data_IF_360422762644
#
_entry.id   IF_360422762644
#
_cell.length_a   1.000
_cell.length_b   1.000
_cell.length_c   1.000
_cell.angle_alpha   90.00
_cell.angle_beta   90.00
_cell.angle_gamma   90.00
#
_symmetry.space_group_name_H-M   'P 1'
#
loop_
_entity.id
_entity.type
_entity.pdbx_description
1 polymer ?
#
# COMPACT_ATOMS: atom_id res chain seq x y z
N UNK A 1 -22.35 -16.82 -14.12
CA UNK A 1 -22.44 -15.63 -14.15
C UNK A 1 -21.62 -14.64 -13.91
N UNK A 2 -21.10 -14.96 -12.53
CA UNK A 2 -20.12 -13.76 -12.01
C UNK A 2 -19.11 -14.29 -13.01
N UNK A 3 -18.02 -15.66 -13.06
CA UNK A 3 -16.86 -15.44 -14.02
C UNK A 3 -17.31 -14.72 -15.09
N UNK A 4 -18.27 -14.43 -15.97
CA UNK A 4 -18.82 -13.83 -17.16
C UNK A 4 -18.45 -12.56 -16.89
N UNK A 5 -19.10 -11.84 -15.96
CA UNK A 5 -19.28 -10.72 -15.28
C UNK A 5 -17.49 -10.32 -15.11
N UNK A 6 -17.08 -11.15 -14.47
CA UNK A 6 -15.42 -10.57 -14.15
C UNK A 6 -14.63 -10.48 -15.57
N UNK A 7 -14.76 -11.30 -16.37
CA UNK A 7 -14.24 -11.32 -17.63
C UNK A 7 -14.71 -9.92 -17.94
N UNK A 8 -15.74 -9.18 -17.97
CA UNK A 8 -16.02 -8.17 -18.76
C UNK A 8 -15.41 -6.95 -18.31
N UNK A 9 -15.19 -6.98 -16.73
CA UNK A 9 -14.49 -6.19 -16.14
C UNK A 9 -12.83 -6.14 -16.20
N UNK A 10 -12.35 -7.42 -16.18
CA UNK A 10 -10.94 -8.01 -16.33
C UNK A 10 -10.21 -7.39 -17.66
N UNK A 11 -10.90 -7.97 -18.40
CA UNK A 11 -10.75 -7.72 -20.25
C UNK A 11 -10.04 -6.41 -20.22
N UNK A 12 -11.34 -5.73 -20.25
CA UNK A 12 -11.36 -4.13 -20.93
C UNK A 12 -10.00 -3.01 -19.59
N UNK A 13 -9.93 -3.63 -18.36
CA UNK A 13 -9.03 -2.90 -17.16
C UNK A 13 -7.68 -3.31 -17.66
N UNK A 14 -7.47 -4.52 -18.36
CA UNK A 14 -5.82 -4.88 -18.71
C UNK A 14 -6.13 -4.03 -20.11
N UNK A 15 -6.41 -3.81 -21.21
CA UNK A 15 -6.42 -3.20 -22.03
C UNK A 15 -5.87 -1.60 -21.74
N UNK A 16 -7.08 -1.34 -20.94
CA UNK A 16 -6.37 0.46 -20.21
C UNK A 16 -4.73 0.46 -19.49
N UNK A 17 -4.66 -0.64 -18.59
CA UNK A 17 -3.52 -0.59 -17.94
C UNK A 17 -2.44 -0.93 -18.41
N UNK A 18 -2.28 -1.66 -19.84
CA UNK A 18 -1.29 -2.12 -21.03
C UNK A 18 -0.94 -0.85 -21.95
N UNK A 19 -2.00 0.22 -22.42
CA UNK A 19 -2.03 1.15 -22.73
C UNK A 19 -1.41 2.49 -22.11
N UNK A 20 -2.00 2.78 -20.66
CA UNK A 20 -0.89 3.48 -20.17
C UNK A 20 0.55 2.91 -19.78
N UNK A 21 0.67 1.89 -19.79
CA UNK A 21 2.06 0.97 -19.71
C UNK A 21 2.76 1.79 -21.37
N UNK A 22 2.30 1.31 -22.09
CA UNK A 22 2.91 1.97 -23.38
C UNK A 22 2.65 3.56 -23.65
N UNK A 23 2.13 4.12 -22.55
CA UNK A 23 2.24 6.06 -22.75
C UNK A 23 3.27 5.81 -21.79
N UNK A 24 3.49 5.25 -21.19
CA UNK A 24 4.97 5.59 -20.54
C UNK A 24 6.44 6.55 -20.85
N UNK A 25 6.98 7.06 -19.96
CA UNK A 25 8.08 7.98 -20.97
C UNK A 25 9.58 6.91 -21.42
N UNK A 26 9.95 6.80 -22.29
CA UNK A 26 11.40 6.03 -22.54
C UNK A 26 12.35 6.36 -21.30
N UNK A 27 12.37 4.81 -20.64
CA UNK A 27 13.50 5.57 -19.56
C UNK A 27 14.86 5.39 -20.06
N UNK A 28 14.84 6.28 -19.32
CA UNK A 28 16.34 7.51 -18.79
C UNK A 28 15.93 9.09 -19.66
N UNK A 29 14.88 9.09 -20.30
CA UNK A 29 14.62 10.31 -20.71
C UNK A 29 14.33 11.75 -19.62
N UNK A 30 15.52 12.02 -19.90
CA UNK A 30 15.78 13.46 -19.41
C UNK A 30 14.64 14.93 -19.55
N UNK A 31 13.84 14.50 -20.61
CA UNK A 31 12.82 15.42 -20.63
C UNK A 31 11.38 15.19 -20.04
N UNK A 32 11.27 13.65 -19.65
CA UNK A 32 9.84 13.73 -19.31
C UNK A 32 9.44 14.19 -17.72
N UNK A 33 8.27 14.80 -18.11
CA UNK A 33 7.97 15.42 -16.60
C UNK A 33 8.52 14.68 -14.85
N UNK A 34 8.62 13.78 -14.75
CA UNK A 34 9.14 13.47 -13.11
C UNK A 34 10.85 13.59 -12.92
N UNK A 35 11.44 13.47 -14.24
CA UNK A 35 12.75 14.19 -14.03
C UNK A 35 13.23 15.89 -14.35
N UNK A 36 12.18 16.68 -14.66
CA UNK A 36 12.34 18.08 -15.19
C UNK A 36 11.82 18.78 -14.03
N UNK A 37 10.71 18.12 -13.22
CA UNK A 37 9.82 19.11 -11.88
C UNK A 37 10.19 18.46 -10.80
N UNK A 38 9.54 17.21 -10.27
CA UNK A 38 9.59 16.44 -9.73
C UNK A 38 10.70 15.73 -8.67
N UNK A 39 11.74 15.17 -9.51
CA UNK A 39 13.03 14.43 -9.21
C UNK A 39 14.02 15.20 -9.20
N UNK A 40 14.24 16.40 -9.95
CA UNK A 40 14.86 17.88 -9.34
C UNK A 40 14.68 18.65 -8.67
N UNK A 41 13.38 18.57 -7.96
CA UNK A 41 13.23 19.44 -7.13
C UNK A 41 13.62 19.07 -5.73
N UNK A 42 13.45 17.53 -5.97
CA UNK A 42 13.47 17.04 -4.55
C UNK A 42 15.07 17.02 -4.43
N UNK A 43 15.56 16.50 -5.58
CA UNK A 43 17.54 16.16 -5.44
C UNK A 43 17.75 18.17 -5.31
N UNK A 44 17.70 18.91 -5.55
CA UNK A 44 18.48 19.96 -5.13
C UNK A 44 17.52 20.60 -3.71
N UNK A 45 16.43 20.43 -3.45
CA UNK A 45 15.94 21.42 -1.99
C UNK A 45 15.68 19.80 -1.25
N UNK A 46 15.59 18.21 -1.33
CA UNK A 46 15.44 18.11 0.39
C UNK A 46 15.89 18.01 1.37
N UNK A 47 16.99 18.46 1.37
CA UNK A 47 17.71 18.09 2.66
C UNK A 47 17.94 19.72 3.24
N UNK A 48 17.87 20.76 2.80
CA UNK A 48 17.04 22.19 2.88
C UNK A 48 16.03 22.06 3.62
N UNK A 49 14.89 21.49 3.08
CA UNK A 49 13.43 22.05 3.38
C UNK A 49 13.58 20.73 4.66
N UNK A 50 13.78 19.49 4.46
CA UNK A 50 13.47 18.40 5.44
C UNK A 50 14.18 18.19 6.65
N UNK A 51 15.56 18.67 6.54
CA UNK A 51 16.64 17.93 7.50
C UNK A 51 17.62 16.48 7.37
N UNK A 52 16.79 16.33 6.59
CA UNK A 52 16.79 14.62 6.25
C UNK A 52 18.14 14.66 5.15
N UNK A 53 19.04 13.81 5.85
CA UNK A 53 20.69 13.36 5.13
C UNK A 53 20.06 12.40 3.74
N UNK A 54 19.23 11.57 3.78
CA UNK A 54 19.08 10.69 2.84
C UNK A 54 17.95 11.19 2.11
N UNK A 55 18.02 10.63 1.09
CA UNK A 55 16.99 11.73 -0.43
C UNK A 55 15.68 10.86 -0.18
N UNK A 56 15.92 9.65 0.18
CA UNK A 56 14.24 8.39 -0.05
C UNK A 56 13.64 8.59 1.00
N UNK A 57 14.33 8.94 2.49
CA UNK A 57 13.62 9.19 3.59
C UNK A 57 12.85 10.39 3.34
N UNK A 58 13.94 11.20 3.13
CA UNK A 58 13.00 12.83 2.87
C UNK A 58 11.88 12.43 1.99
N UNK A 59 11.64 11.57 1.07
CA UNK A 59 10.55 11.50 0.18
C UNK A 59 9.49 10.97 0.58
N UNK A 60 9.73 9.86 1.54
CA UNK A 60 8.73 8.91 2.11
C UNK A 60 8.23 9.56 3.22
N UNK A 61 8.80 10.18 4.01
CA UNK A 61 8.53 10.20 5.46
C UNK A 61 8.36 11.79 5.83
N UNK A 62 9.12 13.00 4.74
CA UNK A 62 8.42 14.33 4.37
C UNK A 62 7.21 14.78 3.32
N UNK A 63 8.22 14.85 2.30
CA UNK A 63 7.31 15.19 0.65
C UNK A 63 6.08 14.13 0.54
N UNK A 64 6.40 13.02 1.10
CA UNK A 64 4.79 11.89 0.46
C UNK A 64 4.29 11.15 2.04
N UNK A 65 4.84 11.75 3.05
CA UNK A 65 4.46 11.24 4.63
C UNK A 65 2.72 11.03 4.61
N UNK A 66 2.23 10.94 3.93
CA UNK A 66 0.35 11.25 4.19
C UNK A 66 0.22 9.79 3.39
N UNK A 67 1.24 9.26 2.46
CA UNK A 67 1.22 7.75 1.66
C UNK A 67 2.07 6.58 2.93
N UNK A 68 3.00 6.71 2.95
CA UNK A 68 3.57 6.34 4.25
C UNK A 68 2.57 6.15 5.40
N UNK A 69 2.15 7.33 6.01
CA UNK A 69 1.00 7.25 7.06
C UNK A 69 -0.38 6.40 6.64
N UNK A 70 -0.34 5.87 5.48
CA UNK A 70 -1.72 5.27 4.84
C UNK A 70 -1.32 3.72 4.98
N UNK A 71 0.21 3.44 4.83
CA UNK A 71 0.67 2.37 4.75
C UNK A 71 0.58 1.74 6.21
N UNK A 72 1.40 2.54 7.42
CA UNK A 72 1.30 2.49 8.48
C UNK A 72 -0.11 2.28 9.01
N UNK A 73 -1.37 2.79 8.70
CA UNK A 73 -2.19 2.21 8.69
C UNK A 73 -2.92 0.72 8.87
N UNK A 74 -2.72 0.66 7.65
CA UNK A 74 -3.15 -0.42 6.63
C UNK A 74 -2.48 -1.58 7.60
N UNK A 75 -1.53 -1.14 7.98
CA UNK A 75 -0.63 -2.69 8.98
C UNK A 75 -0.49 -2.68 10.32
N UNK A 76 -0.79 -1.73 10.42
CA UNK A 76 -1.69 -1.57 12.12
C UNK A 76 -3.08 -1.87 12.39
N UNK A 77 -3.94 -2.10 11.07
CA UNK A 77 -5.32 -2.16 11.18
C UNK A 77 -4.93 -3.97 10.92
N UNK A 78 -4.44 -4.48 10.14
CA UNK A 78 -4.57 -5.58 10.06
C UNK A 78 -3.91 -6.79 11.11
N UNK A 79 -2.89 -5.92 11.57
CA UNK A 79 -2.12 -6.45 13.05
C UNK A 79 -3.25 -6.40 14.01
N UNK A 80 -4.37 -5.03 14.31
CA UNK A 80 -5.24 -5.55 15.17
C UNK A 80 -6.47 -6.54 14.79
N UNK A 81 -6.69 -6.85 13.35
CA UNK A 81 -7.57 -7.82 13.24
C UNK A 81 -7.08 -9.61 13.50
N UNK A 82 -5.66 -9.43 13.45
CA UNK A 82 -4.95 -10.56 13.43
C UNK A 82 -4.94 -10.64 15.41
N UNK A 83 -4.87 -10.23 15.63
CA UNK A 83 -5.24 -9.77 17.27
C UNK A 83 -6.58 -10.38 17.92
N UNK A 84 -7.63 -9.87 17.08
CA UNK A 84 -8.48 -10.16 17.78
C UNK A 84 -9.41 -11.60 17.57
N UNK A 85 -8.85 -11.75 15.86
CA UNK A 85 -9.05 -12.95 15.58
C UNK A 85 -8.65 -14.32 16.81
N UNK A 86 -7.26 -14.02 17.56
CA UNK A 86 -6.28 -15.39 17.96
C UNK A 86 -6.99 -15.01 19.21
N UNK A 87 -7.35 -13.97 19.73
CA UNK A 87 -7.97 -13.64 21.20
C UNK A 87 -9.08 -14.06 21.56
N UNK A 88 -10.02 -14.16 20.72
CA UNK A 88 -11.33 -15.34 20.39
C UNK A 88 -11.33 -16.51 20.77
N UNK A 89 -10.35 -17.18 22.45
CA UNK A 89 -10.94 -18.26 23.07
C UNK A 89 -12.33 -18.68 22.47
N UNK A 90 -13.02 -19.22 22.16
CA UNK A 90 -13.88 -19.67 22.41
C UNK A 90 -13.65 -21.14 23.59
N UNK A 91 -13.72 -20.22 25.17
CA UNK A 91 -13.82 -21.46 26.26
C UNK A 91 -15.12 -22.15 25.77
N UNK A 92 -15.04 -22.98 25.66
CA UNK A 92 -16.40 -23.99 24.98
C UNK A 92 -17.25 -24.46 26.70
N UNK A 93 -18.40 -24.54 26.88
CA UNK A 93 -18.95 -24.80 28.28
C UNK A 93 -18.43 -26.26 28.83
N UNK A 94 -17.92 -26.05 29.97
CA UNK A 94 -17.26 -27.12 30.74
C UNK A 94 -17.59 -28.23 30.85
N UNK A 95 -17.02 -29.43 30.09
CA UNK A 95 -17.14 -30.89 30.30
C UNK A 95 -18.88 -30.85 31.31
N UNK A 96 -19.70 -31.95 30.54
CA UNK A 96 -20.85 -32.55 31.83
C UNK A 96 -20.68 -32.92 32.71
N UNK A 97 -20.25 -32.57 34.47
CA UNK A 97 -20.17 -33.36 35.38
C UNK A 97 -20.58 -34.65 35.05
N UNK A 98 -19.74 -35.26 35.25
CA UNK A 98 -19.94 -37.03 35.07
C UNK A 98 -20.60 -37.18 36.33
N UNK A 99 -21.76 -36.85 36.94
CA UNK A 99 -22.26 -37.48 38.37
C UNK A 99 -21.89 -38.45 39.19
N UNK A 100 -21.42 -38.89 40.18
CA UNK A 100 -20.92 -39.81 41.11
C UNK A 100 -22.31 -39.66 41.47
N UNK A 101 -23.21 -41.08 41.09
CA UNK A 101 -24.32 -41.44 41.77
C UNK A 101 -23.98 -42.00 43.32
#
# INVERSE_FOLDING_TARGET
MIERVGLLLLVPGLVVLLQAAADLPRVGDGASAPFTHVAAHYIDHAHEQTGAPNFVTAVLADYRGFDTFGELIVIFTAGVGCLLILGTRDDGPPPPDEGTA
#
